data_IF_004683360646
#
_entry.id   IF_004683360646
#
_cell.length_a   1.000
_cell.length_b   1.000
_cell.length_c   1.000
_cell.angle_alpha   90.00
_cell.angle_beta   90.00
_cell.angle_gamma   90.00
#
_symmetry.space_group_name_H-M   'P 1'
#
loop_
_entity.id
_entity.type
_entity.pdbx_description
1 polymer ?
#
# COMPACT_ATOMS: atom_id res chain seq x y z
N UNK A 1 -3.31 24.80 -14.16
CA UNK A 1 -3.88 24.01 -13.21
C UNK A 1 -4.81 22.91 -14.44
N UNK A 2 -5.22 22.76 -15.30
CA UNK A 2 -5.35 21.73 -16.57
C UNK A 2 -4.03 20.79 -16.40
N UNK A 3 -2.89 21.05 -16.73
CA UNK A 3 -1.89 20.23 -17.09
C UNK A 3 -1.67 19.09 -15.93
N UNK A 4 -1.96 19.61 -14.53
CA UNK A 4 -1.54 19.23 -13.24
C UNK A 4 -2.91 18.11 -13.05
N UNK A 5 -3.93 18.56 -13.50
CA UNK A 5 -5.50 17.52 -13.50
C UNK A 5 -4.61 16.30 -14.62
N UNK A 6 -4.43 16.58 -15.60
CA UNK A 6 -4.12 15.43 -17.07
C UNK A 6 -3.23 14.71 -16.17
N UNK A 7 -1.78 15.52 -15.50
CA UNK A 7 -0.97 14.47 -15.17
C UNK A 7 -1.00 14.08 -14.14
N UNK A 8 -1.95 14.52 -13.52
CA UNK A 8 -2.79 13.58 -12.43
C UNK A 8 -3.34 12.28 -12.80
N UNK A 9 -4.46 12.25 -13.69
CA UNK A 9 -4.92 11.22 -14.41
C UNK A 9 -3.84 10.69 -15.08
N UNK A 10 -2.86 10.46 -15.52
CA UNK A 10 -2.11 9.57 -16.59
C UNK A 10 -1.54 8.57 -15.34
N UNK A 11 -1.11 9.80 -14.27
CA UNK A 11 -0.19 8.78 -13.02
C UNK A 11 -1.58 7.70 -12.35
N UNK A 12 -2.15 8.07 -12.41
CA UNK A 12 -3.40 7.45 -11.71
C UNK A 12 -3.70 6.06 -12.27
N UNK A 13 -3.74 6.45 -13.41
CA UNK A 13 -3.68 5.08 -15.15
C UNK A 13 -2.93 4.05 -14.94
N UNK A 14 -1.38 4.91 -14.71
CA UNK A 14 -0.54 3.88 -14.62
C UNK A 14 -0.43 3.02 -13.11
N UNK A 15 -0.59 3.76 -12.20
CA UNK A 15 -0.52 3.10 -11.17
C UNK A 15 -1.58 1.28 -10.99
N UNK A 16 -2.97 2.33 -11.21
CA UNK A 16 -3.89 1.05 -11.16
C UNK A 16 -3.64 0.35 -11.86
N UNK A 17 -2.96 0.14 -13.39
CA UNK A 17 -2.32 -0.47 -14.55
C UNK A 17 -1.20 -1.35 -13.47
N UNK A 18 0.03 -1.00 -13.13
CA UNK A 18 0.61 -1.59 -12.33
C UNK A 18 0.14 -2.31 -11.06
N UNK A 19 -0.48 -2.37 -10.30
CA UNK A 19 -1.50 -2.57 -9.46
C UNK A 19 -2.06 -3.90 -9.64
N UNK A 20 -3.11 -3.53 -11.12
CA UNK A 20 -4.09 -4.85 -11.35
C UNK A 20 -2.38 -5.71 -12.02
N UNK A 21 -1.70 -5.61 -12.70
CA UNK A 21 -0.83 -6.05 -13.51
C UNK A 21 -0.27 -7.58 -12.17
N UNK A 22 0.28 -6.59 -11.14
CA UNK A 22 1.04 -7.28 -10.00
C UNK A 22 -0.26 -8.43 -9.28
N UNK A 23 -1.63 -7.84 -9.34
CA UNK A 23 -2.86 -8.83 -8.39
C UNK A 23 -3.16 -9.86 -9.46
N UNK A 24 -2.88 -9.85 -10.84
CA UNK A 24 -3.01 -11.39 -11.55
C UNK A 24 -1.77 -12.16 -11.85
N UNK A 25 -1.09 -11.55 -11.54
CA UNK A 25 0.86 -12.66 -11.01
C UNK A 25 -0.08 -13.89 -10.23
N UNK A 26 0.18 -15.40 -10.43
CA UNK A 26 -0.10 -16.77 -10.00
C UNK A 26 1.12 -17.21 -8.77
N UNK A 27 2.14 -16.54 -9.02
CA UNK A 27 3.56 -17.11 -7.53
C UNK A 27 3.90 -15.77 -6.82
N UNK A 28 4.61 -16.37 -5.32
CA UNK A 28 5.57 -14.96 -5.12
C UNK A 28 6.31 -14.80 -6.27
N UNK A 29 7.36 -15.45 -6.82
CA UNK A 29 8.17 -15.34 -7.42
C UNK A 29 7.96 -14.19 -8.52
N UNK A 30 7.05 -14.62 -9.39
CA UNK A 30 6.53 -14.11 -10.22
C UNK A 30 5.77 -12.41 -10.27
N UNK A 31 5.14 -12.27 -8.75
CA UNK A 31 5.04 -11.00 -8.07
C UNK A 31 6.65 -10.43 -8.07
N UNK A 32 7.13 -10.86 -7.42
CA UNK A 32 8.62 -9.95 -7.42
C UNK A 32 9.81 -9.55 -8.60
N UNK A 33 9.46 -10.47 -9.25
CA UNK A 33 9.81 -10.18 -10.46
C UNK A 33 9.34 -8.84 -11.55
N UNK A 34 7.69 -9.19 -11.52
CA UNK A 34 7.52 -7.92 -12.20
C UNK A 34 7.02 -7.17 -11.55
N UNK A 35 7.48 -6.75 -9.98
CA UNK A 35 7.44 -5.75 -9.07
C UNK A 35 8.55 -5.11 -9.61
N UNK A 36 9.91 -5.84 -9.48
CA UNK A 36 11.35 -5.31 -9.89
C UNK A 36 11.08 -4.91 -11.47
N UNK A 37 10.26 -5.28 -12.12
CA UNK A 37 10.72 -5.17 -13.56
C UNK A 37 9.78 -3.64 -13.74
N UNK A 38 8.58 -3.61 -13.00
CA UNK A 38 8.31 -2.19 -12.21
C UNK A 38 8.78 -1.37 -11.81
N UNK A 39 9.14 -1.55 -10.93
CA UNK A 39 10.61 -0.30 -10.45
C UNK A 39 11.54 0.08 -10.91
N UNK A 40 12.20 -0.77 -12.13
CA UNK A 40 13.07 -0.48 -12.87
C UNK A 40 12.34 0.09 -13.68
N UNK A 41 11.72 0.06 -14.74
CA UNK A 41 11.12 1.08 -15.45
C UNK A 41 11.26 2.34 -14.95
N UNK A 42 10.67 2.66 -14.08
CA UNK A 42 10.38 3.82 -13.02
C UNK A 42 11.43 4.47 -12.89
N UNK A 43 12.54 3.73 -12.03
CA UNK A 43 13.44 4.13 -12.15
C UNK A 43 14.57 5.26 -13.17
N UNK A 44 14.89 4.83 -14.42
CA UNK A 44 14.90 4.91 -15.61
C UNK A 44 14.44 5.87 -15.92
N UNK A 45 13.00 6.54 -15.38
CA UNK A 45 12.31 7.33 -15.85
C UNK A 45 12.30 8.32 -14.80
N UNK A 46 13.04 8.31 -13.52
CA UNK A 46 13.10 9.00 -12.13
C UNK A 46 14.27 9.94 -12.19
N UNK A 47 13.99 11.32 -11.80
CA UNK A 47 14.99 12.61 -11.20
C UNK A 47 14.78 12.77 -10.35
N UNK A 48 15.89 13.16 -9.44
CA UNK A 48 16.31 13.94 -8.12
C UNK A 48 15.31 13.05 -6.70
N UNK A 49 14.80 13.39 -6.05
CA UNK A 49 13.92 12.55 -4.74
C UNK A 49 13.71 11.15 -5.44
N UNK A 50 12.72 11.34 -6.82
CA UNK A 50 11.57 10.38 -7.13
C UNK A 50 13.03 9.26 -7.36
N UNK A 51 13.48 9.06 -7.92
CA UNK A 51 14.72 7.80 -8.06
C UNK A 51 15.32 7.38 -6.86
N UNK A 52 15.27 8.56 -5.59
CA UNK A 52 15.76 7.98 -4.41
C UNK A 52 14.60 6.88 -3.59
N UNK A 53 13.38 7.66 -3.23
CA UNK A 53 12.22 6.73 -3.47
C UNK A 53 12.16 5.10 -4.18
N UNK A 54 12.34 5.38 -5.48
CA UNK A 54 12.34 4.15 -6.35
C UNK A 54 13.11 2.68 -5.64
N UNK A 55 14.71 3.67 -5.11
CA UNK A 55 16.13 3.16 -5.19
C UNK A 55 15.56 2.25 -3.44
N UNK A 56 14.94 3.25 -2.67
CA UNK A 56 14.43 2.30 -1.28
C UNK A 56 13.82 1.14 -1.37
N UNK A 57 12.29 1.59 -2.34
CA UNK A 57 11.69 0.75 -2.68
C UNK A 57 11.97 -0.52 -3.03
N UNK A 58 13.34 -0.68 -3.96
CA UNK A 58 13.80 -1.94 -4.83
C UNK A 58 14.80 -2.47 -4.05
N UNK A 59 15.39 -1.77 -2.64
CA UNK A 59 16.47 -2.33 -1.64
C UNK A 59 15.51 -3.14 -0.84
N UNK A 60 14.84 -2.46 -0.28
CA UNK A 60 13.98 -3.33 0.74
C UNK A 60 12.86 -4.44 0.15
N UNK A 61 12.97 -4.72 -1.47
CA UNK A 61 12.39 -5.45 -1.98
C UNK A 61 13.41 -6.39 -2.30
N UNK A 62 14.74 -6.68 -2.54
CA UNK A 62 15.48 -7.10 -2.64
C UNK A 62 16.12 -7.69 -1.14
N UNK A 63 16.03 -6.97 -0.57
CA UNK A 63 16.58 -7.57 1.18
C UNK A 63 15.18 -8.58 1.95
N UNK A 64 14.21 -8.40 1.02
CA UNK A 64 12.94 -9.37 2.13
C UNK A 64 12.12 -8.55 2.67
N UNK A 65 12.23 -6.69 3.08
CA UNK A 65 11.60 -6.35 3.77
C UNK A 65 10.23 -6.64 3.93
N UNK A 66 9.69 -6.60 5.22
CA UNK A 66 8.20 -7.25 6.03
C UNK A 66 7.47 -6.17 4.85
N UNK A 67 7.14 -4.86 4.56
CA UNK A 67 6.19 -4.06 3.58
C UNK A 67 6.35 -4.85 2.54
N UNK A 68 7.28 -5.53 1.94
CA UNK A 68 6.94 -5.80 0.53
C UNK A 68 6.26 -7.02 0.42
N UNK A 69 6.16 -7.87 1.41
CA UNK A 69 5.57 -8.94 1.79
C UNK A 69 4.14 -8.17 1.92
N UNK A 70 3.88 -7.50 2.69
CA UNK A 70 2.63 -6.79 3.04
C UNK A 70 1.84 -6.61 2.20
N UNK A 71 2.70 -6.15 0.87
CA UNK A 71 2.28 -4.62 0.07
C UNK A 71 1.44 -6.33 -1.36
N UNK A 72 2.25 -7.44 -1.28
CA UNK A 72 2.24 -8.30 -2.03
C UNK A 72 0.63 -9.18 -1.49
N UNK A 73 0.92 -9.49 -0.38
CA UNK A 73 -0.63 -9.91 0.58
C UNK A 73 -1.60 -9.04 -0.02
N UNK A 74 -1.51 -7.81 0.53
CA UNK A 74 -2.83 -6.67 -0.03
C UNK A 74 -2.87 -6.92 -1.47
N UNK A 75 -2.21 -6.83 -2.55
CA UNK A 75 -2.69 -6.81 -4.15
C UNK A 75 -3.08 -7.71 -4.48
N UNK A 76 -2.10 -9.23 -3.97
CA UNK A 76 -2.15 -10.53 -4.62
C UNK A 76 -4.01 -11.49 -3.28
N UNK A 77 -3.61 -10.96 -2.87
CA UNK A 77 -4.69 -11.88 -1.74
C UNK A 77 -5.24 -11.42 -0.82
N UNK A 78 -5.41 -10.94 -0.57
CA UNK A 78 -6.36 -10.07 0.28
C UNK A 78 -7.01 -8.75 0.18
N UNK A 79 -7.40 -8.31 -1.06
CA UNK A 79 -8.22 -7.00 -1.22
C UNK A 79 -8.50 -7.39 -2.80
N UNK A 80 -9.91 -7.27 -2.89
CA UNK A 80 -10.46 -7.80 -4.23
C UNK A 80 -10.52 -6.20 -4.85
N UNK A 81 -10.85 -6.13 -6.30
CA UNK A 81 -10.77 -5.23 -7.17
C UNK A 81 -11.37 -4.00 -6.90
N UNK A 82 -12.01 -4.03 -5.95
CA UNK A 82 -12.89 -2.59 -5.51
C UNK A 82 -12.06 -1.96 -4.55
N UNK A 83 -11.73 -2.71 -3.29
CA UNK A 83 -10.94 -2.33 -2.25
C UNK A 83 -9.73 -1.73 -2.81
N UNK A 84 -8.80 -2.50 -4.24
CA UNK A 84 -7.44 -2.29 -4.17
C UNK A 84 -7.32 -1.06 -5.32
N UNK A 85 -8.29 -0.86 -6.20
CA UNK A 85 -8.60 0.00 -6.68
C UNK A 85 -8.52 1.60 -6.04
N UNK A 86 -9.67 1.38 -4.70
CA UNK A 86 -9.52 2.58 -3.72
C UNK A 86 -8.38 2.24 -2.97
N UNK A 87 -7.35 2.12 -2.39
CA UNK A 87 -6.73 2.00 -1.67
C UNK A 87 -5.12 2.42 -2.99
N UNK A 88 -5.32 2.51 -4.52
CA UNK A 88 -4.67 3.21 -5.06
C UNK A 88 -4.89 4.89 -5.19
N UNK A 89 -6.43 5.00 -5.11
CA UNK A 89 -6.95 6.39 -4.99
C UNK A 89 -6.45 7.09 -3.91
N UNK A 90 -7.33 6.78 -2.84
CA UNK A 90 -7.01 6.86 -1.75
C UNK A 90 -5.98 7.01 -0.51
N UNK A 91 -5.02 6.22 -1.27
CA UNK A 91 -3.44 6.14 -0.40
C UNK A 91 -2.14 6.55 -1.21
N UNK A 92 -2.02 5.88 -2.17
CA UNK A 92 -0.93 5.65 -3.15
C UNK A 92 -0.99 7.03 -4.24
N UNK A 93 -2.04 7.65 -4.49
CA UNK A 93 -2.13 8.78 -5.79
C UNK A 93 -2.17 9.59 -4.58
N UNK A 94 -2.41 10.48 -3.36
CA UNK A 94 -2.37 11.28 -2.51
C UNK A 94 -0.90 11.29 -1.83
N UNK A 95 -0.20 9.93 -1.30
CA UNK A 95 1.36 10.14 -1.13
C UNK A 95 2.14 10.52 -2.61
N UNK A 96 2.10 9.67 -3.24
CA UNK A 96 2.71 10.39 -4.97
C UNK A 96 2.72 11.95 -4.62
N UNK A 97 1.61 12.64 -4.61
CA UNK A 97 1.43 13.93 -5.02
C UNK A 97 1.42 14.77 -3.19
N UNK A 98 1.80 14.36 -2.30
CA UNK A 98 2.25 14.93 -1.53
C UNK A 98 3.34 15.75 -1.59
N UNK A 99 3.15 16.85 -1.13
CA UNK A 99 3.96 18.05 -0.58
C UNK A 99 5.07 17.83 0.40
N UNK A 100 6.23 17.44 -0.28
CA UNK A 100 7.38 16.83 0.38
C UNK A 100 7.84 18.22 1.06
N UNK A 101 7.70 19.77 0.43
CA UNK A 101 8.22 20.67 1.51
C UNK A 101 7.39 21.38 2.38
N UNK A 102 6.18 20.68 2.80
CA UNK A 102 5.08 21.04 3.54
C UNK A 102 5.65 19.58 4.33
N UNK A 103 5.81 18.93 4.19
CA UNK A 103 6.40 17.95 5.32
C UNK A 103 8.10 18.16 5.96
N UNK A 104 8.94 18.56 5.42
CA UNK A 104 9.71 19.31 5.88
C UNK A 104 9.56 20.19 6.84
N UNK A 105 9.13 20.85 6.37
CA UNK A 105 8.26 22.49 7.30
C UNK A 105 7.37 21.87 8.71
N UNK A 106 6.61 21.06 8.40
CA UNK A 106 6.20 20.14 9.58
C UNK A 106 7.18 19.12 11.11
N UNK A 107 8.06 18.77 10.39
CA UNK A 107 9.08 18.03 11.04
C UNK A 107 9.88 19.24 11.33
N UNK A 108 10.34 19.81 11.00
CA UNK A 108 10.75 21.22 11.20
C UNK A 108 10.23 21.99 12.56
N UNK A 109 9.01 22.04 12.67
CA UNK A 109 7.89 22.74 13.17
C UNK A 109 7.57 22.10 14.68
N UNK A 110 7.78 20.22 14.27
CA UNK A 110 7.03 19.37 15.24
C UNK A 110 8.04 18.54 15.85
N UNK A 111 9.28 18.64 15.32
CA UNK A 111 10.09 17.34 15.37
C UNK A 111 9.89 16.13 15.02
N UNK A 112 8.73 15.93 14.22
CA UNK A 112 8.43 14.39 13.72
C UNK A 112 7.54 14.61 12.34
N UNK A 113 7.38 13.74 11.60
CA UNK A 113 6.26 13.73 10.08
C UNK A 113 5.91 12.76 10.92
N UNK A 114 4.42 12.99 10.46
CA UNK A 114 3.12 11.99 11.03
C UNK A 114 3.37 10.68 10.42
N UNK A 115 3.16 9.90 10.63
CA UNK A 115 2.82 8.46 10.14
C UNK A 115 1.69 8.36 9.20
N UNK A 116 1.86 7.96 7.91
CA UNK A 116 0.72 7.63 7.09
C UNK A 116 0.18 6.29 7.79
N UNK A 117 -1.24 6.41 7.89
CA UNK A 117 -1.78 5.16 8.21
C UNK A 117 -3.22 4.80 7.17
N UNK A 118 -3.48 3.71 6.97
CA UNK A 118 -4.73 3.20 5.88
C UNK A 118 -5.24 2.52 7.54
N UNK A 119 -6.63 2.49 7.12
CA UNK A 119 -7.92 2.36 7.47
C UNK A 119 -8.59 1.22 6.82
N UNK A 120 -8.08 -0.55 7.34
CA UNK A 120 -9.25 -1.47 6.60
C UNK A 120 -10.05 -1.23 7.50
N UNK A 121 -11.37 -1.38 6.76
CA UNK A 121 -13.02 -1.44 7.83
C UNK A 121 -13.09 -2.93 7.08
N UNK A 122 -13.77 -3.43 8.04
CA UNK A 122 -14.63 -4.64 7.16
C UNK A 122 -16.18 -4.14 6.36
N UNK A 123 -16.13 -4.78 5.84
CA UNK A 123 -17.61 -4.15 4.78
C UNK A 123 -18.80 -4.50 5.31
N UNK A 124 -20.02 -4.02 4.99
CA UNK A 124 -21.00 -4.25 5.68
C UNK A 124 -21.39 -5.35 5.69
N UNK A 125 -20.77 -6.10 4.91
CA UNK A 125 -20.98 -8.14 4.85
C UNK A 125 -20.11 -8.83 5.93
N UNK A 126 -20.00 -7.85 6.82
CA UNK A 126 -18.80 -8.34 8.26
C UNK A 126 -20.18 -8.59 9.02
N UNK A 127 -20.37 -9.65 9.38
CA UNK A 127 -21.50 -10.21 10.82
C UNK A 127 -20.61 -10.01 11.77
N UNK A 128 -19.43 -9.71 11.95
CA UNK A 128 -18.89 -9.50 13.14
C UNK A 128 -18.57 -11.25 14.34
N UNK A 129 -18.92 -11.99 13.33
CA UNK A 129 -19.06 -13.43 14.07
C UNK A 129 -18.12 -13.89 14.14
N UNK A 130 -16.69 -13.68 13.26
CA UNK A 130 -15.34 -14.40 13.08
C UNK A 130 -15.32 -14.69 14.38
N UNK A 131 -14.57 -15.92 14.79
CA UNK A 131 -13.81 -16.25 16.16
C UNK A 131 -12.90 -15.04 16.40
N UNK A 132 -12.74 -14.73 17.56
CA UNK A 132 -11.59 -13.51 17.98
C UNK A 132 -12.29 -12.38 17.60
N UNK A 133 -13.68 -11.57 16.61
CA UNK A 133 -13.90 -10.61 16.22
C UNK A 133 -13.92 -10.09 17.22
N UNK A 134 -12.97 -8.49 17.94
CA UNK A 134 -12.96 -7.66 18.74
C UNK A 134 -14.06 -6.56 18.97
N UNK A 135 -15.12 -6.62 17.89
CA UNK A 135 -15.90 -5.93 18.08
C UNK A 135 -17.11 -6.71 17.71
N UNK A 136 -17.43 -7.79 18.57
CA UNK A 136 -18.08 -8.84 18.94
C UNK A 136 -17.71 -9.62 19.99
N UNK A 137 -16.79 -8.96 20.61
CA UNK A 137 -16.56 -10.34 21.65
C UNK A 137 -16.90 -9.55 23.08
N UNK A 138 -17.31 -11.10 23.54
CA UNK A 138 -17.59 -10.97 25.18
C UNK A 138 -16.97 -9.84 25.69
N UNK A 139 -17.22 -8.95 26.65
CA UNK A 139 -16.23 -8.36 27.67
C UNK A 139 -15.34 -9.12 28.98
N UNK A 140 -16.22 -10.69 28.51
CA UNK A 140 -15.30 -11.83 29.47
C UNK A 140 -14.29 -11.94 29.25
N UNK A 141 -14.10 -12.11 27.77
CA UNK A 141 -12.68 -13.07 27.32
C UNK A 141 -11.83 -12.30 26.34
N UNK A 142 -11.25 -11.66 27.19
CA UNK A 142 -9.69 -10.82 26.42
C UNK A 142 -9.18 -11.44 25.73
N UNK A 143 -9.24 -13.01 25.58
CA UNK A 143 -7.97 -13.57 24.81
C UNK A 143 -8.71 -14.90 23.62
N UNK A 144 -8.67 -15.28 22.59
CA UNK A 144 -8.58 -16.65 22.33
C UNK A 144 -7.92 -17.67 22.43
N UNK A 145 -8.77 -18.68 23.20
CA UNK A 145 -7.64 -20.09 23.15
C UNK A 145 -6.57 -20.09 22.04
N UNK A 146 -5.58 -21.68 22.45
CA UNK A 146 -4.47 -21.63 21.89
C UNK A 146 -4.98 -22.36 20.64
N UNK A 147 -5.79 -22.99 21.05
CA UNK A 147 -6.54 -23.95 20.38
C UNK A 147 -7.25 -23.70 19.06
N UNK A 148 -7.67 -22.25 18.95
CA UNK A 148 -8.38 -21.68 18.28
C UNK A 148 -7.65 -20.85 17.37
N UNK A 149 -5.98 -20.53 17.81
CA UNK A 149 -5.09 -20.29 17.07
C UNK A 149 -4.10 -20.67 16.64
N UNK A 150 -4.03 -21.75 16.52
CA UNK A 150 -3.13 -22.45 16.10
C UNK A 150 -3.62 -24.19 15.10
#
# INVERSE_FOLDING_TARGET
MLTKVLKKKTVTFLIQRYVTKLAHTTSKEEFYSTFDEILSNLEEHSVGQNKNAVNVVRTAAKNGHPYVELARLLVQKRLSDIPRKRLVDTFFIPWIFTDKEKLRQILEKEGFEAPWFIVISPLKYCDLHCPGCYANADRSETYLSYDLLN
#
